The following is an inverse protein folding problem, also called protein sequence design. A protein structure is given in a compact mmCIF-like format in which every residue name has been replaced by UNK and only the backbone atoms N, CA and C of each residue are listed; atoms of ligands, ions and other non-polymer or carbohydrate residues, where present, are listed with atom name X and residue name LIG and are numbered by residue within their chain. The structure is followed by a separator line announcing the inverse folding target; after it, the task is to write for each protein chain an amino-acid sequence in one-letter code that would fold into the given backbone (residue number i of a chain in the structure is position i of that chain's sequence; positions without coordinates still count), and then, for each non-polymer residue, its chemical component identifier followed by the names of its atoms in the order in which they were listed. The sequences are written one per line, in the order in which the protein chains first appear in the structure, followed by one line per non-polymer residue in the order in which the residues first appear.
data_IF_688294885901
#
_entry.id   IF_688294885901
#
_cell.length_a   1.000
_cell.length_b   1.000
_cell.length_c   1.000
_cell.angle_alpha   90.00
_cell.angle_beta   90.00
_cell.angle_gamma   90.00
#
_symmetry.space_group_name_H-M   'P 1'
#
loop_
_entity.id
_entity.type
_entity.pdbx_description
1 polymer ?
#
# COMPACT_ATOMS: atom_id res chain seq x y z
N UNK A 1 -14.96 -14.03 4.95
CA UNK A 1 -14.05 -12.29 5.47
C UNK A 1 -13.37 -11.86 4.00
N UNK A 2 -13.30 -10.99 3.33
CA UNK A 2 -12.71 -10.50 2.61
C UNK A 2 -11.33 -9.51 2.96
N UNK A 3 -11.06 -9.96 3.89
CA UNK A 3 -9.75 -9.17 4.98
C UNK A 3 -9.05 -10.82 4.96
N UNK A 4 -7.42 -10.89 4.84
CA UNK A 4 -6.88 -11.78 4.94
C UNK A 4 -6.21 -11.78 6.49
N UNK A 5 -6.40 -12.96 6.56
CA UNK A 5 -6.00 -13.67 8.16
C UNK A 5 -4.62 -12.55 9.13
N UNK A 6 -3.45 -12.29 7.72
CA UNK A 6 -2.51 -11.33 8.48
C UNK A 6 -2.88 -10.06 8.92
N UNK A 7 -4.04 -9.14 8.21
CA UNK A 7 -4.56 -7.86 8.74
C UNK A 7 -5.75 -8.31 10.05
N UNK A 8 -6.11 -9.31 10.23
CA UNK A 8 -7.02 -9.23 11.30
C UNK A 8 -6.95 -9.58 12.46
N UNK A 9 -6.89 -8.10 13.66
CA UNK A 9 -6.80 -8.21 14.88
C UNK A 9 -6.99 -9.53 15.59
N UNK A 10 -6.64 -9.79 16.31
CA UNK A 10 -6.68 -11.08 17.23
C UNK A 10 -7.26 -12.48 16.07
N UNK A 11 -6.83 -12.81 14.82
CA UNK A 11 -7.43 -13.94 14.31
C UNK A 11 -7.64 -15.24 14.82
N UNK A 12 -6.64 -15.31 15.70
CA UNK A 12 -6.73 -16.83 16.76
C UNK A 12 -7.89 -16.98 17.29
N UNK A 13 -8.45 -16.06 17.43
CA UNK A 13 -9.95 -15.76 18.21
C UNK A 13 -11.26 -15.80 17.58
N UNK A 14 -11.03 -15.78 15.90
CA UNK A 14 -12.38 -16.05 15.48
C UNK A 14 -12.54 -17.33 15.38
N UNK A 15 -14.47 -17.41 15.16
CA UNK A 15 -14.89 -18.74 15.03
C UNK A 15 -15.03 -18.90 13.83
N UNK A 16 -13.55 -19.77 13.05
CA UNK A 16 -14.09 -20.37 11.92
C UNK A 16 -15.09 -20.88 11.18
N UNK A 17 -15.50 -21.56 12.38
CA UNK A 17 -17.31 -21.92 11.46
C UNK A 17 -18.34 -21.27 11.43
N UNK A 18 -18.27 -20.16 11.90
CA UNK A 18 -18.64 -18.97 10.97
C UNK A 18 -18.38 -18.41 10.46
N UNK A 19 -16.76 -17.81 10.43
CA UNK A 19 -16.31 -16.72 9.54
C UNK A 19 -15.00 -17.46 8.87
N UNK A 20 -14.72 -17.70 7.45
CA UNK A 20 -14.34 -18.35 6.41
C UNK A 20 -13.00 -16.71 6.52
N UNK A 21 -11.97 -16.74 6.21
CA UNK A 21 -11.12 -16.27 5.58
C UNK A 21 -10.39 -16.95 4.38
N UNK A 22 -10.88 -15.82 3.27
CA UNK A 22 -10.64 -16.06 1.80
C UNK A 22 -9.70 -15.52 1.52
N UNK A 23 -8.95 -14.14 2.09
CA UNK A 23 -7.63 -13.45 1.82
C UNK A 23 -8.45 -12.39 1.07
N UNK A 24 -7.33 -11.58 -0.22
CA UNK A 24 -7.66 -10.52 -0.70
C UNK A 24 -8.53 -10.92 -1.93
N UNK A 25 -9.56 -10.58 -2.24
CA UNK A 25 -10.17 -10.72 -3.55
C UNK A 25 -10.30 -9.60 -4.36
N UNK A 26 -8.78 -9.79 -5.11
CA UNK A 26 -8.63 -8.83 -6.15
C UNK A 26 -8.96 -8.94 -7.18
N UNK A 27 -9.80 -9.90 -7.87
CA UNK A 27 -10.41 -10.41 -8.56
C UNK A 27 -9.73 -9.73 -10.24
N UNK A 28 -10.77 -9.38 -11.32
CA UNK A 28 -9.74 -8.66 -12.20
C UNK A 28 -9.83 -7.45 -12.62
N UNK A 29 -9.23 -6.89 -11.53
CA UNK A 29 -8.99 -5.58 -11.16
C UNK A 29 -7.65 -5.19 -12.16
N UNK A 30 -7.33 -6.16 -12.92
CA UNK A 30 -5.88 -6.22 -14.25
C UNK A 30 -6.68 -5.42 -15.18
N UNK A 31 -8.02 -4.58 -15.11
CA UNK A 31 -8.87 -3.72 -16.03
C UNK A 31 -8.43 -2.63 -15.75
N UNK A 32 -7.50 -2.42 -14.62
CA UNK A 32 -7.71 -0.64 -13.68
C UNK A 32 -6.70 -0.02 -14.85
N UNK A 33 -5.77 -1.07 -15.72
CA UNK A 33 -4.59 -0.14 -16.46
C UNK A 33 -3.28 -0.94 -16.54
N UNK A 34 -2.45 -0.36 -17.21
CA UNK A 34 -1.06 -0.15 -17.15
C UNK A 34 -0.13 0.48 -16.71
N UNK A 35 1.14 0.32 -15.84
CA UNK A 35 1.71 1.10 -15.51
C UNK A 35 3.37 0.92 -16.13
N UNK A 36 4.22 1.27 -16.46
CA UNK A 36 5.29 0.76 -17.01
C UNK A 36 6.75 1.08 -16.03
N UNK A 37 7.36 0.53 -15.46
CA UNK A 37 8.52 1.11 -14.42
C UNK A 37 9.59 1.67 -15.73
N UNK A 38 10.16 3.12 -15.31
CA UNK A 38 10.76 3.99 -16.09
C UNK A 38 12.32 3.25 -15.96
N UNK A 39 13.18 3.15 -17.14
CA UNK A 39 14.26 2.10 -17.57
C UNK A 39 15.15 2.59 -16.40
N UNK A 40 15.07 4.09 -16.39
CA UNK A 40 16.21 4.77 -15.92
C UNK A 40 16.41 4.75 -13.83
N UNK A 41 15.08 4.32 -13.55
CA UNK A 41 14.44 3.83 -12.32
C UNK A 41 14.96 3.00 -11.72
N UNK A 42 15.82 2.92 -10.82
CA UNK A 42 16.36 1.79 -9.88
C UNK A 42 15.19 1.23 -8.68
N UNK A 43 14.68 2.58 -7.73
CA UNK A 43 13.79 2.41 -6.83
C UNK A 43 12.83 2.89 -7.43
N UNK A 44 11.43 2.48 -7.72
CA UNK A 44 9.48 3.24 -7.77
C UNK A 44 9.35 3.16 -5.84
N UNK A 45 8.70 4.30 -5.83
CA UNK A 45 7.97 4.85 -4.79
C UNK A 45 6.26 5.11 -5.05
N UNK A 46 5.51 4.46 -4.76
CA UNK A 46 3.85 4.62 -4.84
C UNK A 46 3.71 5.58 -3.78
N UNK A 47 2.89 6.69 -3.84
CA UNK A 47 2.19 7.03 -2.70
C UNK A 47 0.79 7.59 -2.99
N UNK A 48 -0.29 6.87 -2.10
CA UNK A 48 -1.36 7.04 -2.53
C UNK A 48 -1.72 7.21 -1.07
N UNK A 49 -2.97 8.04 -0.89
CA UNK A 49 -3.73 8.53 0.41
C UNK A 49 -5.05 7.48 0.22
N UNK A 50 -5.74 6.90 -0.96
CA UNK A 50 -6.59 6.20 -1.18
C UNK A 50 -7.30 7.25 -2.33
N UNK A 51 -8.92 7.39 -2.11
CA UNK A 51 -9.92 7.70 -2.70
C UNK A 51 -10.44 9.07 -1.69
N UNK A 52 -10.31 8.64 -0.70
CA UNK A 52 -11.68 10.24 0.28
C UNK A 52 -10.45 10.94 0.90
N UNK A 53 -9.72 10.66 1.88
CA UNK A 53 -9.12 11.89 2.20
C UNK A 53 -7.71 12.14 1.85
N UNK A 54 -8.07 12.68 0.13
CA UNK A 54 -6.63 13.10 -0.63
C UNK A 54 -6.42 14.49 -0.89
N UNK A 55 -7.15 15.26 0.07
CA UNK A 55 -6.92 16.77 0.50
C UNK A 55 -5.98 17.26 1.40
N UNK A 56 -4.72 16.63 1.01
CA UNK A 56 -3.22 16.59 1.74
C UNK A 56 -2.39 17.46 0.80
N UNK A 57 -2.15 18.86 0.34
CA UNK A 57 -1.32 18.83 -0.48
C UNK A 57 -0.35 19.16 0.17
N UNK A 58 -0.02 19.72 1.56
CA UNK A 58 1.37 19.69 2.62
C UNK A 58 2.10 18.39 2.66
N UNK A 59 1.36 17.32 2.91
CA UNK A 59 2.36 15.64 2.79
C UNK A 59 2.44 15.41 1.09
N UNK A 60 1.99 15.83 0.72
CA UNK A 60 2.03 15.68 -0.94
C UNK A 60 3.84 16.53 -0.91
N UNK A 61 3.83 18.05 -0.95
CA UNK A 61 4.97 18.25 -0.69
C UNK A 61 5.91 17.45 -0.04
N UNK A 62 5.68 17.12 1.58
CA UNK A 62 6.89 16.72 1.72
C UNK A 62 7.22 15.19 1.09
N UNK A 63 6.31 14.62 0.41
CA UNK A 63 6.65 13.65 0.01
C UNK A 63 7.65 13.80 -1.23
N UNK A 64 7.58 14.68 -2.16
CA UNK A 64 8.41 15.26 -3.33
C UNK A 64 9.73 15.59 -2.84
N UNK A 65 9.87 16.24 -1.31
CA UNK A 65 11.13 16.82 -0.69
C UNK A 65 11.68 15.78 -0.14
N UNK A 66 10.95 14.06 -0.32
CA UNK A 66 11.46 13.11 0.88
C UNK A 66 12.36 12.23 -0.89
N UNK A 67 11.39 12.38 -1.62
CA UNK A 67 12.15 11.18 -2.79
C UNK A 67 12.62 12.29 -4.26
N UNK A 68 11.85 13.56 -4.78
CA UNK A 68 11.78 13.69 -6.12
C UNK A 68 13.32 14.28 -6.26
N UNK A 69 14.28 14.26 -5.85
CA UNK A 69 15.60 14.32 -5.96
C UNK A 69 16.67 13.28 -5.88
N UNK A 70 16.27 11.81 -5.56
CA UNK A 70 16.86 10.82 -5.40
C UNK A 70 17.45 10.17 -6.18
N UNK A 71 18.78 10.19 -6.61
CA UNK A 71 19.21 9.67 -7.69
C UNK A 71 18.84 7.94 -7.43
N UNK A 72 18.58 7.85 -8.81
CA UNK A 72 18.18 6.51 -9.32
C UNK A 72 16.38 5.80 -8.79
N UNK A 73 16.04 7.13 -8.20
CA UNK A 73 14.47 6.90 -7.22
C UNK A 73 13.25 7.28 -8.29
N UNK A 74 12.48 6.94 -8.44
CA UNK A 74 11.24 7.52 -9.14
C UNK A 74 10.04 7.86 -8.18
N UNK A 75 8.86 8.98 -7.97
CA UNK A 75 8.12 8.97 -7.11
C UNK A 75 6.74 8.53 -8.23
N UNK A 76 6.01 8.19 -7.77
CA UNK A 76 4.09 8.10 -8.53
C UNK A 76 3.92 8.53 -7.34
N UNK A 77 3.13 9.74 -7.38
CA UNK A 77 2.04 10.57 -6.98
C UNK A 77 0.97 10.59 -6.86
N UNK A 78 0.26 9.69 -6.39
CA UNK A 78 -1.46 9.91 -6.44
C UNK A 78 -2.54 11.12 -5.49
N UNK A 79 -2.33 11.92 -6.12
CA UNK A 79 -3.01 13.28 -5.50
C UNK A 79 -4.58 13.20 -5.15
N UNK A 80 -5.24 12.17 -5.97
CA UNK A 80 -6.54 12.25 -6.23
C UNK A 80 -7.17 13.50 -7.13
N UNK A 81 -8.22 13.50 -6.69
CA UNK A 81 -9.30 15.30 -7.82
C UNK A 81 -9.28 16.30 -7.31
N UNK A 82 -8.80 16.49 -5.62
CA UNK A 82 -9.38 17.61 -5.01
C UNK A 82 -7.76 18.54 -4.71
N UNK A 83 -6.85 18.08 -5.18
CA UNK A 83 -5.36 18.77 -5.15
C UNK A 83 -5.22 19.31 -6.50
N UNK A 84 -4.65 20.65 -6.82
CA UNK A 84 -4.30 20.77 -8.07
C UNK A 84 -2.75 20.54 -8.15
N UNK A 85 -2.12 20.01 -9.23
CA UNK A 85 -0.65 19.32 -9.43
C UNK A 85 0.30 21.13 -9.07
N UNK A 86 -0.58 22.09 -9.69
CA UNK A 86 0.16 23.25 -9.38
C UNK A 86 0.24 23.97 -7.49
N UNK A 87 0.00 23.20 -7.19
CA UNK A 87 -0.09 23.41 -5.35
C UNK A 87 1.37 22.79 -4.83
N UNK A 88 2.14 22.05 -5.59
CA UNK A 88 2.54 21.21 -5.25
C UNK A 88 4.61 22.01 -5.36
N UNK A 89 4.08 22.63 -6.24
CA UNK A 89 5.12 23.65 -6.57
C UNK A 89 5.89 23.01 -8.02
N UNK A 90 7.09 23.35 -8.20
CA UNK A 90 8.04 22.78 -9.11
C UNK A 90 8.23 21.74 -8.86
N UNK A 91 8.00 20.65 -9.62
CA UNK A 91 8.37 19.00 -9.74
C UNK A 91 9.88 18.40 -10.33
N UNK A 92 10.62 18.12 -9.60
CA UNK A 92 11.86 17.38 -10.34
C UNK A 92 11.32 16.25 -11.68
N UNK A 93 12.44 15.91 -12.27
CA UNK A 93 12.02 15.01 -13.47
C UNK A 93 11.54 13.29 -13.51
N UNK A 94 12.11 13.33 -12.18
CA UNK A 94 11.74 12.06 -11.35
C UNK A 94 10.50 11.77 -10.71
N UNK A 95 9.48 12.83 -10.65
CA UNK A 95 7.88 12.59 -9.94
C UNK A 95 7.19 12.49 -10.80
N UNK A 96 6.23 11.53 -11.09
CA UNK A 96 5.16 11.43 -11.98
C UNK A 96 3.79 12.04 -10.94
N UNK A 97 3.07 13.08 -11.25
CA UNK A 97 1.88 13.26 -10.66
C UNK A 97 0.70 12.91 -11.63
N UNK A 98 -0.41 11.92 -10.21
CA UNK A 98 -1.73 11.83 -11.21
C UNK A 98 -2.79 12.01 -10.09
N UNK A 99 -3.65 12.64 -10.74
CA UNK A 99 -5.16 12.66 -9.70
C UNK A 99 -5.64 11.12 -9.62
N UNK A 100 -5.46 9.61 -10.60
CA UNK A 100 -5.55 8.45 -10.29
C UNK A 100 -4.25 7.78 -10.79
N UNK A 101 -4.42 6.67 -10.38
CA UNK A 101 -3.19 5.43 -10.92
C UNK A 101 -3.63 4.08 -11.25
N UNK A 102 -3.49 3.24 -11.81
CA UNK A 102 -3.35 1.85 -11.52
C UNK A 102 -2.71 1.29 -10.92
N UNK A 103 -3.19 1.28 -9.33
CA UNK A 103 -2.36 1.02 -7.91
C UNK A 103 -2.04 -0.12 -8.05
N UNK A 104 -2.62 -1.00 -8.08
CA UNK A 104 -1.77 -2.91 -8.07
C UNK A 104 -0.78 -2.81 -9.46
N UNK A 105 -0.88 -2.41 -10.59
CA UNK A 105 0.16 -2.29 -11.89
C UNK A 105 1.39 -1.95 -11.47
N UNK A 106 1.27 -1.06 -10.56
CA UNK A 106 2.15 0.26 -10.05
C UNK A 106 3.23 -0.62 -8.90
N UNK A 107 2.17 -1.17 -7.96
CA UNK A 107 2.57 -1.92 -6.94
C UNK A 107 3.55 -3.30 -7.01
N UNK A 108 3.04 -4.05 -8.06
CA UNK A 108 4.04 -5.06 -8.90
C UNK A 108 5.52 -4.59 -9.11
N UNK A 109 5.63 -3.35 -9.70
CA UNK A 109 6.67 -3.26 -10.08
C UNK A 109 7.28 -2.11 -9.27
N UNK A 110 6.63 -1.94 -7.58
CA UNK A 110 7.88 -0.60 -6.74
C UNK A 110 8.37 -1.38 -5.95
N UNK A 111 9.20 -0.48 -5.31
CA UNK A 111 9.45 -0.75 -4.27
C UNK A 111 9.71 -0.26 -2.59
N UNK A 112 8.53 0.29 -2.54
CA UNK A 112 8.09 1.22 -1.58
C UNK A 112 6.39 1.53 -1.67
N UNK A 113 5.11 1.68 -1.03
CA UNK A 113 4.07 1.87 -0.97
C UNK A 113 4.34 2.97 0.33
N UNK A 114 4.05 4.11 0.48
CA UNK A 114 3.47 5.29 1.25
C UNK A 114 1.86 5.20 0.88
N UNK A 115 1.00 4.91 2.10
CA UNK A 115 0.00 4.43 1.93
C UNK A 115 -0.55 5.20 3.22
N UNK A 116 -2.30 5.15 3.08
CA UNK A 116 -2.81 5.92 4.60
C UNK A 116 -3.37 4.95 5.33
N UNK A 117 -3.17 3.21 4.57
CA UNK A 117 -3.15 2.21 5.57
C UNK A 117 -4.89 1.46 5.61
N UNK A 118 -5.30 1.92 4.32
CA UNK A 118 -7.32 1.40 4.21
C UNK A 118 -6.74 0.07 3.98
N UNK A 119 -7.88 -0.52 4.26
CA UNK A 119 -7.76 -1.75 3.99
C UNK A 119 -7.56 -2.24 2.81
N UNK A 120 -7.94 -1.69 1.67
CA UNK A 120 -7.44 -2.32 0.47
C UNK A 120 -6.24 -2.22 0.07
N UNK A 121 -5.71 -0.63 0.26
CA UNK A 121 -4.06 -0.44 -0.20
C UNK A 121 -3.16 -1.60 0.51
N UNK A 122 -3.28 -1.81 1.88
CA UNK A 122 -2.88 -2.73 2.72
C UNK A 122 -2.83 -3.99 2.17
N UNK A 123 -4.04 -4.71 1.49
CA UNK A 123 -4.14 -6.04 1.10
C UNK A 123 -2.75 -6.19 0.00
N UNK A 124 -3.54 -4.92 -1.10
CA UNK A 124 -2.39 -5.06 -2.51
C UNK A 124 -1.13 -4.56 -2.35
N UNK A 125 -0.83 -4.13 -0.50
CA UNK A 125 0.84 -4.03 -0.44
C UNK A 125 1.22 -5.51 -0.22
N UNK A 126 0.29 -5.99 0.86
CA UNK A 126 1.31 -7.39 1.09
C UNK A 126 0.54 -8.35 0.00
N UNK A 127 0.06 -8.17 -0.79
CA UNK A 127 -0.20 -9.19 -2.32
C UNK A 127 0.86 -9.00 -3.29
N UNK A 128 1.50 -7.81 -3.36
CA UNK A 128 2.38 -7.63 -3.94
C UNK A 128 3.97 -8.01 -3.16
N UNK A 129 3.69 -8.09 -2.54
CA UNK A 129 5.09 -7.88 -1.02
C UNK A 129 5.85 -6.40 -1.11
N UNK A 130 5.13 -5.74 -1.16
CA UNK A 130 5.88 -3.79 -1.01
C UNK A 130 5.96 -3.89 0.23
N UNK A 131 6.65 -2.95 0.56
CA UNK A 131 6.99 -2.43 2.39
C UNK A 131 5.88 -1.42 2.32
N UNK A 132 5.97 -1.22 3.63
CA UNK A 132 4.96 0.41 3.37
C UNK A 132 5.76 1.38 4.56
N UNK A 133 5.34 2.46 4.37
CA UNK A 133 4.80 3.78 4.72
C UNK A 133 3.82 3.71 4.89
N UNK A 134 2.97 3.66 6.42
CA UNK A 134 1.61 3.66 6.97
C UNK A 134 1.26 5.37 7.33
N UNK A 135 0.58 6.07 6.90
CA UNK A 135 0.14 7.71 7.31
C UNK A 135 -1.04 7.40 7.62
N UNK A 136 -1.82 7.05 8.68
CA UNK A 136 -3.08 6.75 8.49
C UNK A 136 -3.78 8.34 9.20
N UNK A 137 -5.18 8.62 8.69
CA UNK A 137 -5.85 9.57 9.00
C UNK A 137 -7.15 9.58 9.49
N UNK A 138 -7.78 7.88 9.50
CA UNK A 138 -9.18 8.02 9.95
C UNK A 138 -9.81 6.63 10.34
N UNK A 139 -10.20 6.38 10.74
CA UNK A 139 -10.93 4.90 11.22
C UNK A 139 -10.42 4.03 11.36
N UNK A 140 -10.29 2.66 10.51
CA UNK A 140 -9.90 1.67 10.58
C UNK A 140 -7.85 1.77 10.15
N UNK A 141 -8.24 2.78 9.27
CA UNK A 141 -6.64 3.08 9.26
C UNK A 141 -5.13 2.64 10.12
N UNK A 142 -5.91 3.01 11.78
CA UNK A 142 -4.88 3.63 12.54
C UNK A 142 -4.69 1.89 12.87
N UNK A 143 -5.50 1.21 13.03
CA UNK A 143 -5.71 -0.06 13.54
C UNK A 143 -4.89 -1.35 12.13
N UNK A 144 -4.81 -0.99 11.19
CA UNK A 144 -4.38 -1.51 10.38
C UNK A 144 -2.74 -1.12 10.22
N UNK A 145 -2.48 0.29 10.60
CA UNK A 145 -1.08 0.41 10.52
C UNK A 145 -0.29 0.17 11.21
N UNK A 146 -0.96 -0.30 12.61
CA UNK A 146 -0.33 -0.90 13.42
C UNK A 146 -0.09 -2.33 13.36
N UNK A 147 -1.20 -2.96 12.70
CA UNK A 147 -1.10 -4.37 12.18
C UNK A 147 0.34 -4.32 11.58
N UNK A 148 0.22 -3.80 10.24
CA UNK A 148 1.26 -3.95 9.41
C UNK A 148 2.55 -3.74 9.95
N UNK A 149 2.78 -2.64 10.73
CA UNK A 149 4.05 -2.18 11.82
C UNK A 149 4.71 -3.82 12.75
N UNK A 150 3.49 -4.50 13.50
CA UNK A 150 3.61 -5.50 14.06
C UNK A 150 4.14 -6.40 13.07
N UNK A 151 3.76 -6.71 12.11
CA UNK A 151 4.28 -7.84 11.17
C UNK A 151 5.83 -7.95 10.74
N UNK A 152 5.99 -6.51 11.15
CA UNK A 152 7.53 -5.56 10.47
C UNK A 152 7.78 -6.02 8.71
N UNK A 153 6.48 -5.14 8.42
CA UNK A 153 6.60 -4.92 7.10
C UNK A 153 6.12 -3.22 6.63
N UNK A 154 5.68 -2.75 7.90
CA UNK A 154 5.61 -1.10 7.31
C UNK A 154 6.27 -0.15 8.77
N UNK A 155 6.42 0.93 8.51
CA UNK A 155 6.74 1.42 9.07
C UNK A 155 5.39 2.32 9.68
N UNK A 156 5.42 3.02 11.07
CA UNK A 156 3.66 3.77 11.15
C UNK A 156 4.20 5.16 11.47
N UNK A 157 3.95 5.82 10.77
CA UNK A 157 4.13 7.70 10.89
C UNK A 157 3.38 8.60 11.26
N UNK A 158 2.25 8.91 11.83
CA UNK A 158 1.28 9.84 12.28
C UNK A 158 1.61 10.99 11.08
N UNK A 159 0.56 11.36 10.53
CA UNK A 159 0.51 12.22 9.23
C UNK A 159 1.37 13.97 10.02
N UNK A 160 1.44 14.03 10.97
CA UNK A 160 1.63 15.28 11.39
C UNK A 160 3.58 15.25 11.81
N UNK A 161 3.64 13.85 11.59
CA UNK A 161 5.15 13.37 12.07
C UNK A 161 6.06 13.23 10.29
N UNK A 162 4.89 12.75 9.28
CA UNK A 162 5.13 12.54 7.90
C UNK A 162 5.96 13.17 7.26
N UNK A 163 7.06 14.10 7.84
CA UNK A 163 8.15 15.33 7.22
C UNK A 163 9.04 14.36 6.04
N UNK A 164 9.42 15.30 5.21
CA UNK A 164 10.67 14.51 4.02
C UNK A 164 11.89 13.42 4.38
N UNK A 165 12.07 14.08 5.64
CA UNK A 165 13.16 13.23 6.81
C UNK A 165 12.89 11.99 6.77
N UNK A 166 11.75 12.14 8.29
CA UNK A 166 10.97 10.75 8.73
C UNK A 166 10.50 9.72 7.41
N UNK A 167 10.14 10.36 6.13
CA UNK A 167 9.43 9.95 5.09
C UNK A 167 11.38 9.29 4.54
N UNK A 168 12.08 9.62 4.59
CA UNK A 168 13.65 9.09 3.39
C UNK A 168 13.68 8.23 4.88
N UNK A 169 13.81 8.47 5.90
CA UNK A 169 15.00 7.83 7.26
C UNK A 169 13.58 6.17 7.00
N UNK A 170 12.28 6.45 6.86
CA UNK A 170 11.60 5.22 6.71
C UNK A 170 11.82 4.14 5.63
N UNK A 171 11.86 5.22 4.58
CA UNK A 171 11.98 4.03 3.32
C UNK A 171 13.29 3.70 3.15
N UNK A 172 14.40 4.42 3.75
CA UNK A 172 15.97 3.40 3.68
C UNK A 172 15.67 2.51 5.19
N UNK A 173 14.87 2.64 6.00
CA UNK A 173 14.76 1.42 6.82
C UNK A 173 13.91 0.05 6.04
N UNK A 174 13.26 0.33 5.50
CA UNK A 174 12.56 -0.66 4.71
C UNK A 174 12.91 -1.49 3.25
N UNK A 175 13.32 -0.50 2.35
CA UNK A 175 13.70 -1.11 1.34
C UNK A 175 15.21 -1.74 1.17
N UNK A 176 15.27 -2.76 0.56
CA UNK A 176 16.49 -3.37 0.66
C UNK A 176 16.84 -3.92 1.97
N UNK A 177 16.03 -4.17 3.15
CA UNK A 177 16.12 -4.92 4.29
C UNK A 177 15.62 -6.22 3.95
N UNK A 178 16.63 -7.13 3.73
CA UNK A 178 16.10 -8.61 3.69
C UNK A 178 15.50 -9.58 5.16
N UNK A 179 15.19 -8.74 6.40
CA UNK A 179 14.33 -9.18 7.12
C UNK A 179 13.10 -8.72 6.93
N UNK A 180 12.64 -7.54 6.56
CA UNK A 180 11.26 -6.77 5.53
C UNK A 180 10.46 -7.95 4.64
N UNK A 181 11.86 -8.05 3.63
CA UNK A 181 11.35 -8.94 2.21
C UNK A 181 10.91 -10.14 2.74
N UNK A 182 11.64 -10.82 3.39
CA UNK A 182 11.19 -12.49 3.69
C UNK A 182 10.20 -12.41 4.29
N UNK A 183 9.91 -11.40 6.14
CA UNK A 183 8.54 -11.12 6.20
C UNK A 183 7.57 -11.01 5.13
N UNK A 184 7.50 -9.65 3.85
CA UNK A 184 6.43 -9.77 3.30
C UNK A 184 6.35 -10.73 2.20
N UNK A 185 7.26 -11.65 1.56
CA UNK A 185 7.32 -12.83 0.87
C UNK A 185 6.13 -14.34 1.71
N UNK A 186 6.44 -14.30 3.11
CA UNK A 186 5.94 -15.26 4.10
C UNK A 186 4.25 -14.94 4.12
N UNK A 187 4.23 -13.95 4.34
CA UNK A 187 2.54 -12.95 4.72
C UNK A 187 1.77 -13.37 2.98
N UNK A 188 2.56 -12.77 2.12
CA UNK A 188 2.09 -13.03 0.69
C UNK A 188 1.79 -14.70 0.36
N UNK A 189 2.68 -15.28 0.73
CA UNK A 189 2.83 -16.67 0.39
C UNK A 189 1.32 -17.42 1.29
N UNK A 190 0.90 -16.97 2.49
CA UNK A 190 0.39 -17.21 3.55
C UNK A 190 -1.69 -16.85 2.09
N UNK A 191 -1.36 -15.40 2.03
CA UNK A 191 -2.81 -14.82 1.86
C UNK A 191 -2.93 -15.70 0.11
N UNK A 192 -2.08 -16.04 -0.41
CA UNK A 192 -2.40 -16.90 -0.87
C UNK A 192 -2.99 -18.26 -1.32
N UNK A 193 -2.69 -18.58 0.20
CA UNK A 193 -3.12 -19.81 0.80
C UNK A 193 -4.61 -20.02 1.12
N UNK A 194 -5.14 -18.50 1.18
CA UNK A 194 -6.48 -18.27 1.55
C UNK A 194 -7.19 -18.75 0.53
N UNK A 195 -6.93 -18.21 -0.84
CA UNK A 195 -7.62 -18.78 -2.11
C UNK A 195 -8.35 -17.52 -3.02
N UNK A 196 -8.43 -16.17 -2.35
CA UNK A 196 -8.89 -14.57 -3.00
C UNK A 196 -10.63 -15.41 -3.58
N UNK A 197 -10.39 -14.89 -4.35
CA UNK A 197 -11.82 -14.85 -4.88
C UNK A 197 -12.64 -16.13 -5.25
N UNK A 198 -11.71 -17.01 -5.73
CA UNK A 198 -12.35 -18.40 -6.24
C UNK A 198 -12.55 -18.84 -5.19
N UNK A 199 -11.91 -19.13 -3.83
CA UNK A 199 -12.22 -19.55 -2.28
C UNK A 199 -13.98 -18.77 -1.93
N UNK A 200 -13.72 -17.51 -1.90
CA UNK A 200 -15.12 -16.73 -1.42
C UNK A 200 -16.40 -17.31 -2.31
N UNK A 201 -16.01 -17.34 -3.91
CA UNK A 201 -17.13 -17.65 -4.44
C UNK A 201 -17.55 -19.60 -4.45
N UNK A 202 -17.05 -20.28 -3.90
CA UNK A 202 -16.91 -21.89 -3.18
C UNK A 202 -17.70 -21.80 -2.30
N UNK A 203 -17.16 -20.69 -1.21
CA UNK A 203 -17.68 -21.06 -0.46
C UNK A 203 -19.20 -20.23 -0.04
N UNK A 204 -19.55 -19.44 -0.58
CA UNK A 204 -21.00 -18.88 -1.01
C UNK A 204 -21.60 -19.82 -2.05
N UNK A 205 -21.15 -20.10 -2.44
CA UNK A 205 -21.82 -21.42 -3.40
C UNK A 205 -22.58 -22.49 -2.75
N UNK A 206 -21.15 -23.49 -1.47
CA UNK A 206 -21.48 -24.05 -0.30
C UNK A 206 -22.81 -24.19 0.27
N UNK A 207 -23.18 -22.85 0.46
CA UNK A 207 -24.28 -22.13 1.39
C UNK A 207 -25.51 -22.34 0.77
N UNK A 208 -25.54 -22.38 -1.00
CA UNK A 208 -26.88 -22.39 -1.57
C UNK A 208 -27.54 -23.47 -1.73
N UNK A 209 -29.00 -23.13 -1.33
CA UNK A 209 -29.66 -24.36 -1.47
C UNK A 209 -30.09 -25.30 -2.66
#
# INVERSE_FOLDING_TARGET
MLIPRALQPNADRVDESVYRFVGACQGDRVAEGEWTRPADAEKVVLVSLGSSFTKQPDFYRECVAAFGELPGWHLVLQIGRHVDPAELGDLPSNVEVRSWVPQLAILKQADLFVTHAGAGGSQEGLATATPMIAVPQAVDQFGNADVLQSLGVARHLPMEKATAEALRTAALALVDDPEVARRLKGVQAEMAEEGGTRRAADVIEAELP
#
